data_IF_261124425852
#
_entry.id   IF_261124425852
#
_cell.length_a   1.000
_cell.length_b   1.000
_cell.length_c   1.000
_cell.angle_alpha   90.00
_cell.angle_beta   90.00
_cell.angle_gamma   90.00
#
_symmetry.space_group_name_H-M   'P 1'
#
loop_
_entity.id
_entity.type
_entity.pdbx_description
1 polymer ?
#
# COMPACT_ATOMS: atom_id res chain seq x y z
N UNK A 1 12.75 4.96 18.51
CA UNK A 1 11.71 3.69 18.10
C UNK A 1 10.05 4.09 18.46
N UNK A 2 10.10 3.85 19.71
CA UNK A 2 8.50 3.93 19.84
C UNK A 2 8.15 5.09 19.70
N UNK A 3 9.01 6.48 19.69
CA UNK A 3 8.15 7.60 19.52
C UNK A 3 8.11 7.75 18.00
N UNK A 4 8.50 7.11 16.86
CA UNK A 4 8.23 7.20 15.60
C UNK A 4 7.11 6.25 14.82
N UNK A 5 6.87 4.99 15.99
CA UNK A 5 5.92 4.14 15.48
C UNK A 5 4.68 5.28 15.95
N UNK A 6 4.43 5.45 17.02
CA UNK A 6 3.10 6.93 17.95
C UNK A 6 2.96 7.52 16.95
N UNK A 7 3.93 8.24 16.26
CA UNK A 7 3.95 9.41 15.12
C UNK A 7 3.17 8.83 13.71
N UNK A 8 3.33 7.95 13.51
CA UNK A 8 2.44 7.15 12.25
C UNK A 8 1.84 6.81 12.42
N UNK A 9 0.98 6.46 13.73
CA UNK A 9 -0.27 6.05 14.56
C UNK A 9 -1.46 7.16 14.21
N UNK A 10 -0.77 7.57 14.51
CA UNK A 10 -1.18 9.53 14.66
C UNK A 10 -1.60 10.02 13.53
N UNK A 11 -0.60 9.93 12.59
CA UNK A 11 -1.48 10.61 10.74
C UNK A 11 -2.34 9.42 10.44
N UNK A 12 -2.20 8.37 10.59
CA UNK A 12 -3.08 7.21 10.53
C UNK A 12 -4.21 7.44 10.47
N UNK A 13 -4.62 7.55 12.07
CA UNK A 13 -5.86 8.11 12.75
C UNK A 13 -6.16 9.34 12.13
N UNK A 14 -5.21 10.56 11.69
CA UNK A 14 -6.00 11.94 11.25
C UNK A 14 -6.01 11.70 9.80
N UNK A 15 -5.62 11.03 8.61
CA UNK A 15 -6.12 10.20 7.39
C UNK A 15 -7.23 9.76 7.71
N UNK A 16 -7.69 8.81 8.51
CA UNK A 16 -8.72 8.28 8.86
C UNK A 16 -10.02 9.13 8.91
N UNK A 17 -10.29 9.78 9.96
CA UNK A 17 -11.00 10.67 10.36
C UNK A 17 -11.39 11.54 9.24
N UNK A 18 -10.52 12.22 8.49
CA UNK A 18 -11.10 13.38 7.59
C UNK A 18 -11.46 12.66 6.31
N UNK A 19 -11.22 11.25 5.72
CA UNK A 19 -12.17 10.13 4.83
C UNK A 19 -13.23 9.93 5.26
N UNK A 20 -13.01 9.71 6.88
CA UNK A 20 -14.78 9.28 7.45
C UNK A 20 -15.70 10.24 7.52
N UNK A 21 -15.66 11.53 7.23
CA UNK A 21 -16.18 12.25 7.24
C UNK A 21 -15.80 13.27 8.77
N UNK A 22 -15.20 13.26 9.50
CA UNK A 22 -14.49 14.15 10.48
C UNK A 22 -16.06 13.80 11.83
N UNK A 23 -17.12 13.03 11.52
CA UNK A 23 -17.68 12.39 12.67
C UNK A 23 -17.35 11.18 12.65
N UNK A 24 -16.62 10.38 13.78
CA UNK A 24 -16.22 8.62 13.98
C UNK A 24 -16.39 8.68 15.37
N UNK A 25 -16.51 6.99 15.54
CA UNK A 25 -16.02 6.48 16.58
C UNK A 25 -14.74 5.80 16.52
N UNK A 26 -14.30 5.12 17.70
CA UNK A 26 -12.93 4.59 17.73
C UNK A 26 -12.98 3.38 16.67
N UNK A 27 -14.59 2.58 16.55
CA UNK A 27 -14.90 1.22 15.94
C UNK A 27 -14.56 1.83 14.64
N UNK A 28 -15.14 2.94 14.08
CA UNK A 28 -14.93 3.61 12.90
C UNK A 28 -13.32 3.75 12.07
N UNK A 29 -12.62 4.08 13.04
CA UNK A 29 -11.04 4.76 12.64
C UNK A 29 -10.16 3.14 12.62
N UNK A 30 -11.02 1.97 13.95
CA UNK A 30 -10.01 0.62 14.10
C UNK A 30 -10.34 -0.18 12.13
N UNK A 31 -11.84 -0.04 12.30
CA UNK A 31 -12.30 -0.59 11.01
C UNK A 31 -11.28 -0.22 9.30
N UNK A 32 -11.36 1.07 9.37
CA UNK A 32 -10.28 2.13 8.18
C UNK A 32 -9.45 2.05 8.22
N UNK A 33 -8.50 1.75 9.34
CA UNK A 33 -7.14 1.45 9.41
C UNK A 33 -6.32 -0.02 9.52
N UNK A 34 -7.28 -1.08 10.45
CA UNK A 34 -6.75 -2.06 10.93
C UNK A 34 -6.00 -1.54 11.95
N UNK A 35 -6.00 -0.64 13.08
CA UNK A 35 -5.39 -0.15 14.35
C UNK A 35 -6.36 -0.97 15.53
N UNK A 36 -5.27 -1.53 16.34
CA UNK A 36 -6.31 -1.81 17.60
C UNK A 36 -7.64 -0.73 18.06
N UNK A 37 -8.62 -1.41 18.77
CA UNK A 37 -9.62 -0.49 19.02
C UNK A 37 -9.06 0.60 20.42
N UNK A 38 -8.99 0.21 21.10
CA UNK A 38 -7.72 0.88 22.10
C UNK A 38 -7.03 1.71 21.85
N UNK A 39 -6.15 1.55 20.74
CA UNK A 39 -5.31 2.64 20.46
C UNK A 39 -5.82 3.54 19.71
N UNK A 40 -7.08 2.82 18.94
CA UNK A 40 -7.41 4.20 18.10
C UNK A 40 -8.61 5.43 19.04
N UNK A 41 -8.75 4.96 19.98
CA UNK A 41 -9.17 5.94 20.81
C UNK A 41 -8.16 6.22 21.97
N UNK A 42 -7.36 6.39 22.28
CA UNK A 42 -6.33 6.78 22.98
C UNK A 42 -5.78 7.87 21.50
N UNK A 43 -5.12 7.65 20.31
CA UNK A 43 -4.99 8.62 19.65
C UNK A 43 -6.26 9.67 19.18
N UNK A 44 -7.58 8.84 19.34
CA UNK A 44 -8.70 9.93 19.10
C UNK A 44 -8.31 10.71 19.77
N UNK A 45 -8.50 10.50 21.48
CA UNK A 45 -8.37 11.59 22.45
C UNK A 45 -7.44 12.51 22.34
N UNK A 46 -6.32 11.80 21.93
CA UNK A 46 -5.18 13.01 22.04
C UNK A 46 -5.35 13.79 20.85
N UNK A 47 -5.66 13.59 18.98
CA UNK A 47 -6.13 14.34 18.20
C UNK A 47 -7.07 14.92 18.61
N UNK A 48 -7.95 14.82 19.65
CA UNK A 48 -9.15 15.86 19.87
C UNK A 48 -8.83 17.13 20.93
N UNK A 49 -7.60 16.49 21.69
CA UNK A 49 -6.87 17.31 22.32
C UNK A 49 -6.26 18.42 21.63
N UNK A 50 -5.39 18.12 20.95
CA UNK A 50 -4.51 19.13 20.10
C UNK A 50 -5.05 19.40 18.71
N UNK A 51 -6.27 19.19 18.57
CA UNK A 51 -6.91 19.92 17.02
C UNK A 51 -8.31 20.58 17.79
N UNK A 52 -8.49 20.38 18.97
CA UNK A 52 -9.81 21.26 19.39
C UNK A 52 -11.15 20.39 18.99
N UNK A 53 -10.77 19.21 18.74
CA UNK A 53 -11.81 18.77 18.30
C UNK A 53 -13.24 18.15 19.81
N UNK A 54 -14.19 18.39 19.48
CA UNK A 54 -15.42 17.76 19.99
C UNK A 54 -15.53 16.56 20.47
N UNK A 55 -15.92 15.45 21.74
CA UNK A 55 -16.41 14.41 22.10
C UNK A 55 -18.20 14.56 22.57
N UNK A 56 -18.49 13.53 21.75
CA UNK A 56 -20.28 13.16 22.28
C UNK A 56 -20.35 11.65 22.71
N UNK A 57 -20.91 12.01 23.96
CA UNK A 57 -21.43 10.95 24.60
C UNK A 57 -22.70 10.47 24.68
N UNK A 58 -22.92 9.32 23.85
CA UNK A 58 -24.27 8.84 23.72
C UNK A 58 -24.86 8.08 25.07
N UNK A 59 -26.75 8.16 25.37
CA UNK A 59 -26.86 7.52 26.37
C UNK A 59 -26.57 5.59 26.75
N UNK A 60 -26.09 5.70 25.94
CA UNK A 60 -25.49 4.24 25.67
C UNK A 60 -24.00 3.86 26.46
N UNK A 61 -23.41 5.19 26.52
CA UNK A 61 -21.82 5.41 26.85
C UNK A 61 -20.36 5.18 25.67
N UNK A 62 -21.42 5.29 24.65
CA UNK A 62 -20.48 5.34 23.54
C UNK A 62 -20.16 6.34 22.93
N UNK A 63 -19.05 6.81 22.56
CA UNK A 63 -18.55 7.88 22.03
C UNK A 63 -18.00 8.09 20.99
N UNK A 64 -18.60 8.90 20.76
CA UNK A 64 -18.20 9.32 18.98
C UNK A 64 -17.27 10.86 19.07
N UNK A 65 -16.28 11.58 17.62
CA UNK A 65 -15.71 12.34 17.78
C UNK A 65 -15.66 13.37 17.18
N UNK A 66 -16.03 14.33 16.83
CA UNK A 66 -16.20 15.36 15.87
C UNK A 66 -15.40 16.46 15.50
N UNK A 67 -14.58 16.88 14.42
CA UNK A 67 -13.48 17.51 14.05
C UNK A 67 -14.14 18.40 13.20
N UNK A 68 -13.70 19.82 13.19
CA UNK A 68 -13.87 20.72 12.71
C UNK A 68 -13.76 20.86 10.65
N UNK A 69 -14.04 21.23 10.36
CA UNK A 69 -13.06 21.46 8.71
C UNK A 69 -11.95 22.24 9.04
N UNK A 70 -10.59 21.29 8.54
CA UNK A 70 -9.05 21.83 8.42
C UNK A 70 -8.55 21.20 9.50
N UNK A 71 -8.90 20.85 10.56
CA UNK A 71 -8.01 20.28 11.81
C UNK A 71 -6.84 19.83 11.90
N UNK A 72 -6.54 19.40 10.43
CA UNK A 72 -5.55 18.54 9.86
C UNK A 72 -4.12 19.88 9.81
N UNK A 73 -4.69 20.99 9.38
CA UNK A 73 -3.90 22.89 9.52
C UNK A 73 -3.51 23.10 10.73
N UNK A 74 -4.41 22.80 11.43
CA UNK A 74 -3.94 23.21 12.84
C UNK A 74 -3.08 22.00 13.81
N UNK A 75 -2.96 20.72 13.47
CA UNK A 75 -1.95 20.29 13.67
C UNK A 75 -0.89 20.21 13.16
N UNK A 76 -0.42 20.22 12.09
CA UNK A 76 0.84 20.62 11.13
C UNK A 76 1.43 21.88 11.65
N UNK A 77 0.60 22.99 12.08
CA UNK A 77 1.26 24.33 12.89
C UNK A 77 1.69 24.00 13.80
N UNK A 78 1.95 22.80 14.67
CA UNK A 78 2.40 23.00 15.99
C UNK A 78 3.89 21.99 16.30
N UNK A 79 4.61 21.67 14.76
CA UNK A 79 5.77 20.90 15.24
C UNK A 79 7.01 21.06 14.41
N UNK A 80 7.65 22.22 15.63
CA UNK A 80 9.28 22.07 14.52
C UNK A 80 10.15 20.87 14.55
N UNK A 81 9.83 19.88 15.26
CA UNK A 81 10.41 18.49 15.24
C UNK A 81 9.98 17.37 13.83
N UNK A 82 8.67 17.90 13.65
CA UNK A 82 8.00 17.33 12.01
C UNK A 82 9.10 18.12 11.04
N UNK A 83 8.98 19.13 11.38
CA UNK A 83 10.07 20.09 10.01
C UNK A 83 11.49 19.14 9.75
N UNK A 84 12.01 18.76 10.71
CA UNK A 84 13.52 17.89 10.31
C UNK A 84 12.71 16.37 9.69
N UNK A 85 11.59 15.38 10.30
CA UNK A 85 11.13 14.28 9.98
C UNK A 85 10.95 14.37 8.37
N UNK A 86 10.51 15.75 8.18
CA UNK A 86 9.93 15.84 6.61
C UNK A 86 11.05 16.19 5.66
N UNK A 87 11.84 16.85 6.01
CA UNK A 87 13.19 17.44 5.32
C UNK A 87 14.53 16.02 5.11
N UNK A 88 14.20 15.41 6.18
CA UNK A 88 14.98 14.12 6.48
C UNK A 88 14.42 13.02 5.30
N UNK A 89 13.03 13.02 5.18
CA UNK A 89 12.50 11.96 4.38
C UNK A 89 12.21 12.79 2.91
N UNK A 90 12.68 13.94 2.43
CA UNK A 90 12.51 15.02 1.08
C UNK A 90 13.93 14.57 0.81
N UNK A 91 15.10 14.83 1.89
CA UNK A 91 16.88 14.15 1.30
C UNK A 91 16.60 13.33 1.26
N UNK A 92 16.40 12.04 1.70
CA UNK A 92 16.22 10.65 1.18
C UNK A 92 15.56 10.52 -0.33
N UNK A 93 14.65 10.77 -0.43
CA UNK A 93 13.89 11.00 -1.65
C UNK A 93 15.00 10.93 -2.61
N UNK A 94 15.55 12.31 -2.66
CA UNK A 94 16.27 13.52 -3.70
C UNK A 94 17.48 12.37 -3.88
N UNK A 95 18.47 11.79 -2.63
CA UNK A 95 19.42 10.60 -2.84
C UNK A 95 18.98 9.77 -3.47
N UNK A 96 17.85 8.73 -2.86
CA UNK A 96 17.55 7.64 -3.90
C UNK A 96 16.84 7.99 -5.19
N UNK A 97 16.76 9.09 -5.48
CA UNK A 97 15.98 9.01 -6.84
C UNK A 97 17.28 9.55 -8.14
N UNK A 98 18.45 9.88 -7.12
CA UNK A 98 19.94 9.95 -8.16
C UNK A 98 20.31 9.02 -7.80
N UNK A 99 20.51 8.22 -7.12
CA UNK A 99 20.72 6.81 -7.20
C UNK A 99 20.13 5.93 -8.12
N UNK A 100 19.15 6.04 -8.32
CA UNK A 100 17.88 5.49 -9.30
C UNK A 100 18.59 5.66 -10.96
N UNK A 101 18.89 7.17 -10.77
CA UNK A 101 19.23 7.46 -12.44
C UNK A 101 20.38 7.14 -12.68
N UNK A 102 21.41 7.06 -11.60
CA UNK A 102 22.72 6.59 -12.18
C UNK A 102 22.97 5.58 -12.72
N UNK A 103 22.24 4.31 -12.43
CA UNK A 103 22.06 2.62 -13.03
C UNK A 103 22.13 3.29 -14.67
N UNK A 104 20.81 3.53 -14.90
CA UNK A 104 21.07 3.99 -16.49
C UNK A 104 21.64 5.04 -17.12
N UNK A 105 21.76 5.98 -16.54
CA UNK A 105 23.16 6.55 -17.33
C UNK A 105 24.91 6.41 -17.33
N UNK A 106 24.93 5.80 -16.61
CA UNK A 106 26.17 4.41 -16.19
C UNK A 106 25.91 3.54 -17.46
N UNK A 107 24.98 2.50 -18.08
CA UNK A 107 24.21 1.83 -18.85
C UNK A 107 24.93 2.83 -20.28
N UNK A 108 24.37 3.77 -20.21
CA UNK A 108 24.87 4.58 -21.35
C UNK A 108 26.06 5.65 -21.71
N UNK A 109 26.65 5.36 -20.53
CA UNK A 109 28.40 5.61 -20.87
C UNK A 109 28.91 4.47 -21.08
N UNK A 110 29.06 3.60 -20.16
CA UNK A 110 29.07 2.30 -20.72
C UNK A 110 29.11 1.72 -22.05
N UNK A 111 27.85 1.86 -23.01
CA UNK A 111 28.02 1.87 -24.16
C UNK A 111 28.25 2.48 -25.24
N UNK A 112 28.62 4.25 -24.57
CA UNK A 112 29.37 4.93 -25.43
C UNK A 112 30.87 4.57 -24.89
N UNK A 113 31.34 3.79 -24.16
CA UNK A 113 32.70 3.96 -23.99
C UNK A 113 32.89 2.56 -24.98
N UNK A 114 32.22 1.55 -24.63
CA UNK A 114 32.16 1.06 -25.83
C UNK A 114 32.59 0.96 -27.48
N UNK A 115 31.19 1.81 -27.80
CA UNK A 115 31.17 2.44 -29.46
C UNK A 115 32.65 3.17 -29.56
N UNK A 116 32.99 3.74 -29.13
CA UNK A 116 34.14 4.93 -29.05
C UNK A 116 35.81 3.54 -28.97
N UNK A 117 35.95 2.95 -28.06
CA UNK A 117 36.38 1.74 -28.26
C UNK A 117 36.55 1.02 -29.36
N UNK A 118 35.57 0.58 -30.09
CA UNK A 118 35.36 0.37 -31.66
C UNK A 118 35.49 1.08 -32.62
N UNK A 119 35.33 2.50 -32.91
CA UNK A 119 35.40 2.99 -33.25
C UNK A 119 36.86 3.76 -33.29
N UNK A 120 37.54 4.15 -32.35
CA UNK A 120 39.29 3.75 -32.06
C UNK A 120 39.93 2.33 -32.72
N UNK A 121 39.57 1.61 -32.77
CA UNK A 121 40.33 -0.02 -33.13
C UNK A 121 39.71 0.28 -34.81
N UNK A 122 38.94 0.65 -35.48
CA UNK A 122 38.73 0.62 -36.57
C UNK A 122 39.53 1.74 -37.61
N UNK A 123 39.39 2.90 -36.78
CA UNK A 123 39.97 3.90 -37.38
C UNK A 123 41.82 4.09 -37.20
N UNK A 124 42.16 2.91 -36.33
CA UNK A 124 43.70 2.71 -36.01
C UNK A 124 44.31 1.71 -37.28
N UNK A 125 43.01 0.84 -37.25
CA UNK A 125 43.15 -0.57 -38.45
C UNK A 125 43.36 0.43 -40.18
N UNK A 126 42.52 1.48 -40.22
CA UNK A 126 42.13 1.61 -41.38
C UNK A 126 43.80 2.61 -41.62
N UNK A 127 44.66 3.44 -40.62
CA UNK A 127 45.96 3.77 -41.27
C UNK A 127 46.87 3.03 -41.43
N UNK A 128 47.05 1.25 -41.12
CA UNK A 128 47.91 0.66 -41.95
C UNK A 128 48.14 0.34 -42.61
N UNK A 129 47.48 0.19 -43.80
CA UNK A 129 47.35 -0.19 -44.96
C UNK A 129 47.69 0.50 -46.08
N UNK A 130 48.92 0.62 -46.33
CA UNK A 130 49.49 1.24 -47.35
C UNK A 130 50.03 -0.23 -48.28
N UNK A 131 49.93 -0.70 -49.13
CA UNK A 131 50.34 -1.51 -50.03
C UNK A 131 50.50 -2.73 -49.46
N UNK A 132 49.72 -3.96 -49.62
CA UNK A 132 50.10 -5.30 -50.42
C UNK A 132 48.83 -5.89 -50.68
N UNK A 133 48.36 -5.98 -51.97
CA UNK A 133 47.90 -6.71 -52.14
C UNK A 133 48.63 -8.36 -51.85
N UNK A 134 47.26 -9.15 -51.24
CA UNK A 134 47.36 -10.71 -51.46
C UNK A 134 46.60 -11.53 -50.19
N UNK A 135 45.57 -11.90 -51.02
CA UNK A 135 44.51 -12.50 -50.84
C UNK A 135 44.89 -14.24 -49.56
N UNK A 136 44.31 -14.22 -48.86
CA UNK A 136 43.61 -15.34 -47.73
C UNK A 136 42.82 -14.97 -46.19
N UNK A 137 41.56 -15.11 -46.69
CA UNK A 137 40.56 -15.59 -45.43
C UNK A 137 41.09 -15.47 -44.13
N UNK A 138 40.86 -14.35 -43.64
CA UNK A 138 40.55 -13.76 -41.89
C UNK A 138 39.23 -13.32 -41.99
N UNK A 139 38.46 -13.92 -40.62
CA UNK A 139 37.41 -12.99 -40.88
C UNK A 139 37.60 -11.64 -40.20
N UNK A 140 37.59 -10.58 -40.58
CA UNK A 140 37.37 -9.17 -40.39
C UNK A 140 35.89 -8.91 -40.42
N UNK A 141 35.44 -8.55 -39.52
CA UNK A 141 34.26 -7.48 -38.86
C UNK A 141 34.36 -6.58 -39.83
N UNK A 142 34.33 -6.37 -40.93
CA UNK A 142 34.05 -5.55 -42.06
C UNK A 142 32.55 -4.66 -41.26
N UNK A 143 33.12 -3.41 -40.46
CA UNK A 143 31.99 -2.75 -39.96
C UNK A 143 31.28 -1.66 -40.80
N UNK A 144 30.43 -2.64 -41.71
CA UNK A 144 29.89 -2.09 -42.48
C UNK A 144 28.66 -0.95 -42.81
N UNK A 145 28.32 -0.27 -43.54
CA UNK A 145 27.47 0.64 -43.45
C UNK A 145 25.98 0.39 -43.12
N UNK A 146 25.87 -1.20 -42.68
CA UNK A 146 24.62 -1.53 -41.89
C UNK A 146 25.27 -1.51 -40.77
N UNK A 147 26.06 -1.75 -40.03
CA UNK A 147 26.30 -1.58 -38.98
C UNK A 147 26.20 -0.19 -37.98
N UNK A 148 26.20 0.84 -39.04
CA UNK A 148 26.17 2.47 -38.91
C UNK A 148 24.59 2.31 -38.75
N UNK A 149 23.69 1.74 -40.08
CA UNK A 149 22.10 1.59 -39.77
C UNK A 149 21.55 1.19 -38.54
N UNK A 150 22.37 0.13 -38.65
CA UNK A 150 21.69 -0.46 -37.20
C UNK A 150 21.89 0.32 -35.48
N UNK A 151 23.01 0.92 -35.76
CA UNK A 151 23.33 2.11 -34.67
C UNK A 151 22.63 3.27 -34.87
N UNK A 152 22.34 3.39 -35.74
CA UNK A 152 21.36 4.72 -36.66
C UNK A 152 19.75 4.49 -36.07
N UNK A 153 19.55 2.81 -36.14
CA UNK A 153 17.92 2.77 -36.03
C UNK A 153 17.64 2.21 -34.73
N UNK A 154 19.29 1.58 -33.61
CA UNK A 154 18.84 1.59 -32.63
C UNK A 154 18.61 3.16 -31.57
N UNK A 155 19.14 4.14 -32.37
CA UNK A 155 18.96 5.27 -31.67
C UNK A 155 18.26 5.78 -32.02
N UNK A 156 17.84 5.44 -33.29
CA UNK A 156 16.62 6.66 -33.51
C UNK A 156 15.30 5.72 -32.74
N UNK A 157 14.86 4.09 -32.69
CA UNK A 157 14.62 3.56 -32.18
C UNK A 157 13.81 4.87 -31.01
N UNK A 158 14.86 4.45 -30.07
CA UNK A 158 14.57 5.53 -29.05
C UNK A 158 13.33 7.02 -29.09
N UNK A 159 14.05 7.15 -30.49
CA UNK A 159 13.60 8.76 -30.77
C UNK A 159 11.76 8.51 -31.52
N UNK A 160 11.39 7.46 -32.02
CA UNK A 160 10.67 6.87 -32.88
C UNK A 160 9.01 6.88 -31.85
N UNK A 161 10.04 5.90 -30.89
CA UNK A 161 8.76 4.94 -29.76
C UNK A 161 8.22 6.59 -29.28
N UNK A 162 8.66 7.69 -29.16
CA UNK A 162 7.48 8.76 -28.85
C UNK A 162 6.72 9.61 -29.77
N UNK A 163 7.06 9.66 -31.06
CA UNK A 163 6.30 10.23 -32.64
C UNK A 163 5.14 9.83 -33.02
N UNK A 164 4.82 8.47 -32.32
CA UNK A 164 3.55 7.70 -33.10
C UNK A 164 2.51 6.67 -32.41
N UNK A 165 1.85 7.45 -31.61
CA UNK A 165 0.57 6.78 -31.04
C UNK A 165 -0.40 7.53 -31.44
N UNK A 166 -1.63 7.15 -31.47
CA UNK A 166 -3.12 8.02 -31.33
C UNK A 166 -3.66 8.39 -29.95
N UNK A 167 -3.67 9.58 -29.52
CA UNK A 167 -4.49 9.72 -27.88
C UNK A 167 -5.43 9.26 -28.33
N UNK A 168 -5.83 7.97 -27.58
CA UNK A 168 -7.31 7.42 -27.05
C UNK A 168 -7.12 7.78 -25.10
N UNK A 169 -7.95 8.18 -24.98
CA UNK A 169 -8.39 8.34 -23.38
C UNK A 169 -8.09 7.61 -22.60
N UNK A 170 -7.71 7.66 -21.25
CA UNK A 170 -7.87 7.31 -20.34
C UNK A 170 -7.24 5.52 -19.64
N UNK A 171 -5.41 6.01 -19.35
CA UNK A 171 -4.87 5.70 -18.37
C UNK A 171 -3.65 6.58 -18.80
N UNK A 172 -3.35 7.44 -17.27
CA UNK A 172 -2.28 8.66 -17.02
C UNK A 172 -1.14 7.15 -16.78
N UNK A 173 -1.12 7.21 -18.07
CA UNK A 173 0.27 6.03 -18.14
C UNK A 173 1.57 7.19 -17.39
N UNK A 174 1.90 7.06 -16.53
CA UNK A 174 3.49 7.74 -16.04
C UNK A 174 4.15 7.22 -17.25
N UNK A 175 4.79 8.06 -17.71
CA UNK A 175 5.77 8.63 -19.26
C UNK A 175 6.79 8.09 -18.81
N UNK A 176 7.30 6.84 -19.03
CA UNK A 176 8.33 5.68 -18.54
C UNK A 176 9.53 6.57 -19.07
N UNK A 177 10.77 6.71 -17.84
CA UNK A 177 11.86 7.16 -18.37
C UNK A 177 13.02 6.12 -18.46
N UNK A 178 13.51 6.02 -19.49
CA UNK A 178 14.64 4.68 -19.62
C UNK A 178 15.36 4.94 -18.53
N UNK A 179 16.31 5.70 -17.88
CA UNK A 179 16.73 6.06 -16.63
C UNK A 179 16.21 5.34 -15.56
N UNK A 180 15.09 5.25 -15.10
CA UNK A 180 14.37 4.59 -14.50
C UNK A 180 13.98 2.81 -14.32
N UNK A 181 13.74 2.67 -15.54
CA UNK A 181 13.55 1.65 -16.17
C UNK A 181 14.86 0.38 -15.80
N UNK A 182 16.13 1.00 -16.00
CA UNK A 182 17.19 0.61 -16.24
C UNK A 182 17.79 -0.10 -14.60
N UNK A 183 17.00 0.43 -13.88
CA UNK A 183 17.24 0.30 -12.16
C UNK A 183 15.67 -0.36 -11.87
N UNK A 184 14.65 -0.19 -12.16
CA UNK A 184 13.67 -1.19 -12.20
C UNK A 184 14.23 -2.62 -12.95
N UNK A 185 14.68 -2.96 -14.07
CA UNK A 185 15.24 -3.74 -14.30
C UNK A 185 16.62 -4.83 -13.95
N UNK A 186 16.99 -4.20 -12.92
CA UNK A 186 18.26 -4.51 -12.16
C UNK A 186 17.40 -4.94 -10.54
N UNK A 187 16.65 -3.82 -9.89
CA UNK A 187 16.53 -4.26 -8.55
C UNK A 187 14.70 -4.40 -8.32
N UNK A 188 14.08 -3.97 -9.62
CA UNK A 188 12.21 -4.15 -9.33
C UNK A 188 11.87 -2.67 -8.60
N UNK A 189 10.67 -2.77 -8.38
CA UNK A 189 9.52 -1.46 -7.96
C UNK A 189 9.59 -1.56 -6.86
N UNK A 190 9.79 -2.27 -5.79
CA UNK A 190 9.98 -2.29 -4.65
C UNK A 190 9.12 -3.60 -4.43
N UNK A 191 8.40 -3.57 -2.96
CA UNK A 191 7.50 -4.59 -2.25
C UNK A 191 6.10 -4.18 -2.80
N UNK A 192 5.48 -5.10 -3.38
CA UNK A 192 4.23 -4.75 -3.98
C UNK A 192 3.37 -4.46 -2.38
N UNK A 193 3.93 -5.79 -1.78
CA UNK A 193 2.68 -6.51 -0.39
C UNK A 193 3.28 -5.31 1.01
N UNK A 194 3.73 -4.21 0.55
CA UNK A 194 4.60 -3.56 1.55
C UNK A 194 3.28 -3.21 2.79
N UNK A 195 2.00 -3.40 2.24
CA UNK A 195 0.80 -2.86 3.13
C UNK A 195 -0.02 -4.10 3.34
N UNK A 196 0.45 -5.41 3.46
CA UNK A 196 -0.32 -6.47 3.41
C UNK A 196 -0.66 -6.59 5.37
N UNK A 197 0.04 -6.45 5.86
CA UNK A 197 -0.75 -6.16 7.12
C UNK A 197 -1.37 -5.22 7.52
N UNK A 198 -1.31 -4.04 7.23
CA UNK A 198 -2.37 -3.32 7.51
C UNK A 198 -3.68 -3.65 6.84
N UNK A 199 -3.57 -4.16 5.35
CA UNK A 199 -4.87 -4.57 4.47
C UNK A 199 -5.80 -5.78 5.20
N UNK A 200 -4.19 -6.71 6.08
CA UNK A 200 -5.04 -8.12 6.54
C UNK A 200 -5.93 -7.56 7.64
N UNK A 201 -5.66 -6.70 8.62
CA UNK A 201 -6.16 -5.89 9.66
C UNK A 201 -7.56 -5.30 9.64
N UNK A 202 -7.52 -4.33 8.68
CA UNK A 202 -8.70 -3.94 7.68
C UNK A 202 -9.52 -4.62 7.23
N UNK A 203 -9.50 -5.85 6.61
CA UNK A 203 -10.34 -6.71 6.02
C UNK A 203 -10.79 -8.19 7.08
N UNK A 204 -10.25 -7.94 8.27
CA UNK A 204 -10.45 -8.31 9.19
C UNK A 204 -11.56 -7.63 10.09
N UNK A 205 -11.21 -6.84 10.68
CA UNK A 205 -12.16 -5.57 10.85
C UNK A 205 -13.82 -5.41 10.54
N UNK A 206 -13.58 -5.21 9.05
CA UNK A 206 -14.34 -4.90 7.80
C UNK A 206 -15.58 -6.52 8.65
N UNK A 207 -14.43 -7.64 8.01
CA UNK A 207 -15.31 -8.71 8.16
C UNK A 207 -16.23 -9.06 9.60
N UNK A 208 -15.80 -8.58 10.66
CA UNK A 208 -16.36 -8.89 11.66
C UNK A 208 -17.77 -7.43 11.87
N UNK A 209 -17.71 -6.54 11.16
CA UNK A 209 -18.56 -5.40 11.04
C UNK A 209 -19.58 -6.32 10.07
N UNK A 210 -19.39 -6.84 8.93
CA UNK A 210 -20.13 -7.49 8.01
C UNK A 210 -21.18 -8.83 8.66
N UNK A 211 -20.47 -9.22 9.59
CA UNK A 211 -21.13 -10.37 10.23
C UNK A 211 -22.07 -10.04 11.63
N UNK A 212 -21.77 -8.85 11.98
CA UNK A 212 -22.71 -8.16 12.66
C UNK A 212 -22.05 -7.94 14.07
N UNK A 213 -20.78 -8.55 14.15
CA UNK A 213 -19.73 -8.19 15.21
C UNK A 213 -19.91 -9.89 15.95
N UNK A 214 -20.22 -10.47 15.20
CA UNK A 214 -19.86 -12.31 16.08
C UNK A 214 -19.62 -12.66 14.54
N UNK A 215 -18.29 -13.47 15.00
CA UNK A 215 -17.38 -14.36 13.95
C UNK A 215 -16.91 -15.78 14.40
N UNK A 216 -16.95 -16.78 13.67
CA UNK A 216 -16.40 -18.03 13.37
C UNK A 216 -14.37 -18.00 13.22
N UNK A 217 -13.74 -18.66 13.57
CA UNK A 217 -12.46 -19.08 13.31
C UNK A 217 -12.73 -19.36 11.80
N UNK A 218 -13.41 -20.02 11.50
CA UNK A 218 -13.43 -20.22 9.90
C UNK A 218 -13.72 -19.50 9.17
N UNK A 219 -14.86 -18.09 9.29
CA UNK A 219 -15.26 -16.81 8.45
C UNK A 219 -13.65 -15.80 8.88
N UNK A 220 -12.52 -15.89 9.76
CA UNK A 220 -11.67 -15.31 9.90
C UNK A 220 -9.98 -16.15 8.97
N UNK A 221 -10.40 -17.29 8.98
CA UNK A 221 -9.22 -18.12 7.93
C UNK A 221 -9.10 -17.60 6.57
N UNK A 222 -9.92 -16.99 5.79
CA UNK A 222 -9.66 -16.61 4.53
C UNK A 222 -8.82 -15.12 4.61
N UNK A 223 -8.46 -14.35 5.76
CA UNK A 223 -7.83 -13.55 6.57
C UNK A 223 -6.29 -13.53 6.61
N UNK A 224 -6.10 -14.07 8.15
CA UNK A 224 -5.19 -14.84 8.72
C UNK A 224 -4.16 -16.01 7.83
N UNK A 225 -5.04 -16.68 7.19
CA UNK A 225 -4.39 -17.77 6.52
C UNK A 225 -3.89 -19.00 7.33
N UNK A 226 -4.74 -18.82 8.74
CA UNK A 226 -4.60 -20.53 9.64
C UNK A 226 -5.82 -21.04 8.98
N UNK A 227 -5.16 -22.58 9.57
CA UNK A 227 -6.33 -23.37 9.29
C UNK A 227 -8.06 -22.83 10.23
N UNK A 228 -8.70 -23.42 9.24
CA UNK A 228 -10.22 -23.22 9.85
C UNK A 228 -10.16 -23.45 11.06
N UNK A 229 -9.56 -24.29 11.36
CA UNK A 229 -10.25 -25.13 12.66
C UNK A 229 -9.14 -24.78 14.05
N UNK A 230 -8.03 -24.12 13.85
CA UNK A 230 -6.87 -23.38 14.20
C UNK A 230 -7.54 -22.19 15.21
N UNK A 231 -8.09 -22.44 16.29
CA UNK A 231 -8.66 -21.35 17.28
C UNK A 231 -7.63 -20.30 17.82
N UNK A 232 -6.27 -21.25 18.11
CA UNK A 232 -5.37 -19.98 19.00
C UNK A 232 -4.81 -18.89 17.31
N UNK A 233 -5.57 -18.79 16.15
CA UNK A 233 -4.85 -17.49 15.07
C UNK A 233 -5.80 -16.47 15.33
N UNK A 234 -6.89 -16.57 16.46
CA UNK A 234 -7.85 -15.59 16.99
C UNK A 234 -7.58 -14.97 18.18
N UNK A 235 -6.75 -15.57 18.48
CA UNK A 235 -6.40 -14.80 19.78
C UNK A 235 -5.77 -13.44 19.62
N UNK A 236 -4.95 -13.47 18.76
CA UNK A 236 -4.41 -11.81 18.15
C UNK A 236 -5.62 -10.97 17.83
N UNK A 237 -6.65 -11.42 17.35
CA UNK A 237 -7.94 -10.86 16.34
C UNK A 237 -8.94 -10.53 17.79
N UNK A 238 -8.88 -11.21 18.61
CA UNK A 238 -9.79 -11.05 19.80
C UNK A 238 -9.18 -9.55 20.81
N UNK A 239 -7.48 -9.81 20.87
CA UNK A 239 -6.52 -8.66 21.85
C UNK A 239 -6.89 -7.95 20.58
N UNK A 240 -6.70 -7.44 19.27
CA UNK A 240 -7.08 -6.48 18.52
C UNK A 240 -8.27 -6.06 18.93
N UNK A 241 -9.61 -6.36 18.65
CA UNK A 241 -10.62 -5.95 18.45
C UNK A 241 -11.39 -6.05 19.58
N UNK A 242 -10.63 -6.16 21.04
CA UNK A 242 -11.67 -6.44 22.08
C UNK A 242 -12.58 -7.45 22.23
N UNK A 243 -12.58 -8.49 22.12
CA UNK A 243 -12.92 -9.31 21.36
C UNK A 243 -13.77 -10.38 22.52
N UNK A 244 -14.54 -11.31 22.49
CA UNK A 244 -14.75 -12.58 23.87
C UNK A 244 -14.87 -13.45 22.84
N UNK A 245 -14.73 -14.74 23.33
CA UNK A 245 -15.07 -16.09 23.03
C UNK A 245 -16.54 -16.43 23.30
N UNK A 246 -17.27 -16.68 22.97
CA UNK A 246 -18.44 -17.68 23.24
C UNK A 246 -19.06 -19.19 22.91
N UNK A 247 -19.19 -19.89 23.73
CA UNK A 247 -19.52 -21.16 23.31
C UNK A 247 -20.61 -21.95 23.25
N UNK A 248 -20.84 -22.50 22.24
CA UNK A 248 -22.11 -23.02 21.66
C UNK A 248 -22.42 -24.38 22.34
N UNK A 249 -24.10 -24.36 22.37
CA UNK A 249 -24.35 -25.82 22.66
C UNK A 249 -23.70 -26.94 22.68
N UNK A 250 -23.43 -27.36 21.24
CA UNK A 250 -22.53 -28.52 20.50
C UNK A 250 -21.12 -28.26 20.47
N UNK A 251 -20.35 -26.95 21.58
CA UNK A 251 -19.11 -27.14 21.92
C UNK A 251 -18.40 -26.24 20.42
N UNK A 252 -19.00 -25.72 19.82
CA UNK A 252 -17.86 -24.97 19.22
C UNK A 252 -17.90 -23.55 19.65
N UNK A 253 -16.72 -22.69 19.33
CA UNK A 253 -16.74 -21.58 19.55
C UNK A 253 -17.03 -20.00 18.87
N UNK A 254 -17.61 -19.15 19.13
CA UNK A 254 -17.88 -18.30 18.29
C UNK A 254 -16.99 -17.05 19.10
N UNK A 255 -16.72 -15.95 18.36
CA UNK A 255 -16.69 -14.88 18.78
C UNK A 255 -17.23 -13.21 18.66
N UNK A 256 -17.45 -12.49 19.72
CA UNK A 256 -18.49 -11.68 19.83
C UNK A 256 -17.50 -10.08 20.02
N UNK A 257 -17.37 -9.09 19.40
CA UNK A 257 -16.97 -7.79 19.12
C UNK A 257 -18.15 -7.01 19.25
N UNK A 258 -18.47 -6.19 20.25
CA UNK A 258 -19.47 -5.62 20.78
C UNK A 258 -18.83 -4.05 20.63
N UNK A 259 -17.80 -4.05 20.76
CA UNK A 259 -17.22 -2.49 20.71
C UNK A 259 -16.50 -2.19 19.00
N UNK A 260 -17.27 -3.07 18.35
CA UNK A 260 -16.75 -2.81 16.89
C UNK A 260 -18.18 -2.61 15.98
N UNK A 261 -19.44 -2.81 16.91
CA UNK A 261 -20.23 -2.27 16.32
C UNK A 261 -21.03 -0.95 16.33
N UNK A 262 -20.08 -0.23 17.08
CA UNK A 262 -20.28 1.40 16.96
C UNK A 262 -19.96 1.78 16.16
N UNK A 263 -21.26 2.87 15.60
CA UNK A 263 -20.57 3.60 14.43
C UNK A 263 -21.46 5.11 14.43
N UNK A 264 -20.20 5.88 13.68
CA UNK A 264 -21.22 7.69 13.70
C UNK A 264 -21.45 7.87 13.15
N UNK A 265 -21.93 7.00 11.79
CA UNK A 265 -22.62 6.95 10.97
C UNK A 265 -23.52 6.01 10.53
N UNK A 266 -24.66 6.19 9.64
CA UNK A 266 -25.15 4.79 9.07
C UNK A 266 -24.61 4.34 7.81
N UNK A 267 -23.69 4.63 6.99
CA UNK A 267 -23.67 4.26 6.53
C UNK A 267 -22.37 3.98 5.28
N UNK A 268 -22.34 2.83 5.89
CA UNK A 268 -20.76 1.80 5.60
C UNK A 268 -21.39 1.20 4.48
N UNK A 269 -21.52 1.24 3.33
CA UNK A 269 -21.26 0.08 2.32
C UNK A 269 -19.90 -0.48 2.11
N UNK A 270 -18.87 -1.17 3.10
CA UNK A 270 -17.73 -1.49 2.12
C UNK A 270 -18.22 -3.00 1.95
N UNK A 271 -17.61 -3.02 0.19
CA UNK A 271 -17.91 -4.30 -0.40
C UNK A 271 -16.70 -4.86 0.34
N UNK A 272 -16.10 -5.68 1.66
CA UNK A 272 -15.27 -6.66 2.00
C UNK A 272 -14.84 -7.40 0.93
N UNK A 273 -13.24 -7.43 0.34
CA UNK A 273 -12.70 -8.85 -0.08
C UNK A 273 -12.91 -10.07 0.09
N UNK A 274 -13.42 -11.10 -0.46
CA UNK A 274 -13.76 -12.34 0.08
C UNK A 274 -12.37 -12.99 1.05
N UNK A 275 -11.30 -12.81 0.78
CA UNK A 275 -9.52 -13.47 0.98
C UNK A 275 -9.03 -12.14 1.09
N UNK A 276 -7.91 -12.65 1.92
CA UNK A 276 -6.77 -11.62 1.85
C UNK A 276 -5.87 -11.62 0.30
N UNK A 277 -5.66 -11.14 -0.32
CA UNK A 277 -5.25 -11.09 -1.13
C UNK A 277 -3.62 -10.85 -1.35
N UNK A 278 -2.45 -11.75 -1.55
CA UNK A 278 -1.09 -11.37 -1.60
C UNK A 278 -0.56 -10.86 -3.31
N UNK A 279 -0.15 -9.98 -3.47
CA UNK A 279 0.42 -9.53 -4.97
C UNK A 279 1.32 -10.00 -5.32
N UNK A 280 1.71 -10.61 -6.39
CA UNK A 280 2.44 -11.06 -7.30
C UNK A 280 3.53 -10.34 -7.97
N UNK A 281 4.63 -10.70 -7.15
CA UNK A 281 6.40 -9.48 -7.58
C UNK A 281 6.34 -9.55 -8.90
N UNK A 282 5.88 -8.30 -9.43
CA UNK A 282 6.04 -8.00 -10.54
C UNK A 282 8.11 -8.06 -11.24
N UNK A 283 8.30 -8.62 -12.47
CA UNK A 283 9.66 -8.70 -12.55
C UNK A 283 9.82 -6.85 -13.09
N UNK A 284 9.24 -6.49 -13.70
CA UNK A 284 9.05 -5.04 -13.64
C UNK A 284 7.73 -5.24 -14.36
N UNK A 285 7.63 -3.45 -14.01
CA UNK A 285 5.80 -2.94 -14.26
C UNK A 285 6.10 -2.72 -15.71
N UNK A 286 4.46 -2.13 -16.09
CA UNK A 286 3.95 -2.45 -16.53
C UNK A 286 4.29 -1.57 -18.27
N UNK A 287 5.26 -1.29 -18.70
CA UNK A 287 6.00 -0.84 -19.57
C UNK A 287 6.97 -1.12 -20.70
N UNK A 288 6.21 -1.97 -21.55
CA UNK A 288 7.11 -2.62 -22.79
C UNK A 288 7.83 -2.16 -23.20
N UNK A 289 7.87 -0.77 -23.43
CA UNK A 289 8.28 -0.33 -25.11
C UNK A 289 10.45 -0.16 -24.39
N UNK A 290 10.59 0.68 -23.38
CA UNK A 290 11.38 1.01 -22.61
C UNK A 290 12.21 -0.39 -22.41
N UNK A 291 11.83 -1.12 -21.99
CA UNK A 291 12.43 -2.75 -21.60
C UNK A 291 13.21 -3.35 -22.66
N UNK A 292 12.58 -3.31 -23.80
CA UNK A 292 13.12 -3.63 -25.29
C UNK A 292 14.66 -2.90 -24.93
N UNK A 293 14.47 -1.37 -25.13
CA UNK A 293 15.87 -0.91 -25.12
C UNK A 293 16.64 -1.17 -23.94
N UNK A 294 16.42 -1.26 -22.90
CA UNK A 294 17.11 -2.30 -21.39
C UNK A 294 17.73 -3.21 -22.24
N UNK A 295 16.79 -4.15 -22.34
CA UNK A 295 17.77 -5.60 -23.27
C UNK A 295 18.63 -4.98 -24.02
N UNK A 296 18.14 -4.42 -25.24
CA UNK A 296 19.04 -4.51 -26.37
C UNK A 296 20.23 -3.96 -25.88
N UNK A 297 20.22 -2.51 -25.03
CA UNK A 297 21.24 -1.65 -24.82
C UNK A 297 22.62 -2.71 -23.99
N UNK A 298 21.66 -3.93 -22.56
CA UNK A 298 22.55 -4.23 -21.71
C UNK A 298 23.57 -5.57 -22.67
N UNK A 299 22.56 -6.22 -23.06
CA UNK A 299 23.06 -7.27 -24.75
C UNK A 299 24.11 -6.74 -25.31
N UNK A 300 24.33 -5.73 -25.90
CA UNK A 300 25.23 -5.06 -26.52
C UNK A 300 26.09 -4.51 -25.98
N UNK A 301 26.20 -3.98 -24.34
CA UNK A 301 27.20 -3.84 -23.38
C UNK A 301 27.88 -5.17 -22.90
N UNK A 302 27.19 -6.03 -22.76
CA UNK A 302 27.46 -7.04 -22.55
C UNK A 302 28.59 -8.26 -23.68
N UNK A 303 28.30 -8.01 -24.19
CA UNK A 303 28.90 -8.62 -26.13
C UNK A 303 29.77 -8.08 -26.10
N UNK A 304 29.92 -6.11 -26.49
CA UNK A 304 30.89 -5.95 -26.80
C UNK A 304 32.17 -5.83 -25.93
N UNK A 305 31.58 -5.38 -24.77
CA UNK A 305 32.98 -5.38 -23.36
C UNK A 305 33.25 -6.58 -23.37
N UNK A 306 32.89 -8.05 -23.59
CA UNK A 306 33.51 -8.99 -23.20
C UNK A 306 34.06 -9.33 -24.77
N UNK A 307 33.79 -9.11 -25.92
CA UNK A 307 34.64 -8.86 -27.05
C UNK A 307 35.52 -8.19 -26.76
N UNK A 308 35.75 -6.70 -26.35
CA UNK A 308 36.83 -5.80 -26.52
C UNK A 308 37.98 -6.92 -25.46
N UNK A 309 37.57 -7.27 -24.17
CA UNK A 309 38.14 -7.89 -23.45
C UNK A 309 38.93 -9.21 -23.55
N UNK A 310 38.07 -9.76 -24.36
CA UNK A 310 38.93 -11.01 -25.34
C UNK A 310 39.84 -10.90 -26.28
N UNK A 311 40.21 -9.47 -26.56
CA UNK A 311 41.18 -8.89 -28.10
C UNK A 311 42.54 -9.09 -27.23
N UNK A 312 43.43 -9.75 -27.74
CA UNK A 312 44.98 -9.46 -27.31
C UNK A 312 45.73 -8.29 -27.73
N UNK A 313 45.36 -7.86 -28.69
CA UNK A 313 45.96 -6.41 -28.82
C UNK A 313 45.72 -5.25 -27.83
N UNK A 314 44.79 -5.56 -27.18
CA UNK A 314 43.89 -4.47 -26.09
C UNK A 314 44.39 -4.58 -24.90
N UNK A 315 45.13 -5.70 -24.45
CA UNK A 315 45.99 -6.17 -23.23
C UNK A 315 46.15 -4.72 -21.90
N UNK A 316 47.01 -3.84 -22.67
CA UNK A 316 47.34 -2.41 -22.27
C UNK A 316 45.89 -1.60 -21.80
N UNK A 317 45.08 -1.99 -22.37
CA UNK A 317 43.69 -1.01 -21.98
C UNK A 317 42.78 -2.13 -20.78
N UNK A 318 43.46 -2.96 -20.07
CA UNK A 318 42.66 -3.96 -19.76
C UNK A 318 42.25 -2.95 -17.92
N UNK A 319 43.04 -2.49 -17.61
CA UNK A 319 42.82 -1.48 -16.40
C UNK A 319 41.22 -0.82 -16.58
N UNK A 320 41.18 -0.37 -17.83
CA UNK A 320 39.51 0.19 -18.40
C UNK A 320 38.76 -0.69 -18.73
N UNK A 321 38.87 -1.43 -19.07
CA UNK A 321 38.32 -2.91 -19.98
C UNK A 321 37.41 -3.63 -18.96
N UNK A 322 38.27 -3.54 -18.18
CA UNK A 322 37.58 -4.62 -16.43
C UNK A 322 36.72 -3.67 -15.85
N UNK A 323 36.54 -2.95 -14.94
CA UNK A 323 34.85 -2.29 -14.78
C UNK A 323 34.37 -2.71 -15.90
N UNK A 324 34.09 -2.29 -17.41
CA UNK A 324 33.04 -1.87 -17.78
C UNK A 324 32.61 -3.64 -18.14
N UNK A 325 33.07 -4.39 -18.12
CA UNK A 325 33.12 -6.43 -18.35
C UNK A 325 32.54 -6.20 -16.96
N UNK A 326 33.01 -6.16 -15.50
CA UNK A 326 32.77 -6.67 -14.56
C UNK A 326 30.61 -5.65 -14.55
N UNK A 327 31.15 -4.54 -14.76
CA UNK A 327 29.32 -4.08 -14.80
C UNK A 327 28.70 -4.34 -16.10
N UNK A 328 28.84 -4.69 -17.30
CA UNK A 328 28.14 -5.33 -18.18
C UNK A 328 28.09 -6.69 -18.21
N UNK A 329 28.64 -7.45 -17.50
CA UNK A 329 28.22 -8.85 -16.69
C UNK A 329 27.12 -8.79 -15.79
N UNK A 330 27.13 -7.86 -14.30
CA UNK A 330 26.82 -7.73 -13.59
C UNK A 330 24.93 -7.25 -13.75
N UNK A 331 25.01 -6.36 -14.83
CA UNK A 331 24.01 -6.10 -15.51
C UNK A 331 22.83 -6.83 -16.17
N UNK A 332 23.47 -7.92 -16.63
CA UNK A 332 22.78 -8.98 -17.15
C UNK A 332 22.57 -10.50 -16.14
N UNK A 333 23.69 -10.74 -15.19
CA UNK A 333 23.65 -11.68 -13.99
C UNK A 333 22.58 -11.76 -12.94
N UNK A 334 22.38 -9.79 -12.67
CA UNK A 334 21.37 -9.40 -11.39
C UNK A 334 20.04 -10.00 -12.11
N UNK A 335 19.69 -9.26 -13.36
CA UNK A 335 17.95 -9.29 -13.45
C UNK A 335 17.89 -10.89 -13.38
N UNK A 336 18.49 -12.17 -13.97
CA UNK A 336 18.59 -13.49 -14.38
C UNK A 336 18.29 -13.96 -12.54
N UNK A 337 19.34 -13.90 -11.80
CA UNK A 337 19.16 -14.37 -10.69
C UNK A 337 17.97 -13.74 -10.14
N UNK A 338 17.53 -12.34 -10.16
CA UNK A 338 16.40 -12.12 -9.46
C UNK A 338 15.40 -12.71 -9.95
N UNK A 339 14.84 -12.89 -11.38
CA UNK A 339 13.68 -13.64 -11.64
C UNK A 339 13.97 -14.89 -11.20
N UNK A 340 14.73 -15.62 -10.80
CA UNK A 340 14.62 -16.76 -10.17
C UNK A 340 13.89 -17.19 -8.79
N UNK A 341 14.63 -15.81 -8.25
CA UNK A 341 13.91 -15.72 -6.90
C UNK A 341 12.81 -15.16 -7.13
N UNK A 342 12.44 -14.34 -7.91
CA UNK A 342 10.98 -13.73 -7.84
C UNK A 342 9.92 -14.97 -8.37
N UNK A 343 10.27 -15.68 -9.05
CA UNK A 343 9.34 -16.95 -9.49
C UNK A 343 9.13 -17.81 -8.27
N UNK A 344 10.06 -18.36 -7.38
CA UNK A 344 10.07 -19.07 -5.66
C UNK A 344 9.06 -18.29 -5.16
N UNK A 345 9.26 -17.02 -5.25
CA UNK A 345 8.35 -16.31 -4.10
C UNK A 345 6.84 -15.95 -4.37
N UNK A 346 7.08 -15.68 -5.65
CA UNK A 346 5.12 -15.84 -6.67
C UNK A 346 4.87 -17.54 -6.33
N UNK A 347 5.42 -18.13 -6.65
CA UNK A 347 4.72 -19.60 -6.27
C UNK A 347 4.17 -19.68 -5.12
N UNK A 348 5.27 -19.49 -3.79
CA UNK A 348 4.71 -19.48 -2.50
C UNK A 348 3.38 -18.23 -2.36
N UNK A 349 3.70 -17.25 -3.21
CA UNK A 349 2.08 -16.06 -3.14
C UNK A 349 0.66 -17.09 -3.43
N UNK A 350 1.14 -17.80 -5.02
CA UNK A 350 0.29 -18.52 -5.49
C UNK A 350 -0.39 -19.69 -4.55
N UNK A 351 0.25 -20.34 -3.62
CA UNK A 351 0.01 -21.18 -2.57
C UNK A 351 -1.25 -21.02 -1.56
N UNK A 352 -0.16 -19.61 -0.89
CA UNK A 352 -1.06 -19.09 0.18
C UNK A 352 -2.60 -17.84 -0.36
N UNK A 353 -2.16 -18.01 -1.56
CA UNK A 353 -4.00 -17.09 -2.11
C UNK A 353 -4.39 -18.01 -2.66
N UNK A 354 -4.20 -19.42 -2.82
CA UNK A 354 -5.07 -20.86 -2.94
C UNK A 354 -5.50 -20.92 -1.64
N UNK A 355 -4.88 -21.16 -1.24
CA UNK A 355 -5.35 -21.79 0.58
C UNK A 355 -6.38 -20.47 0.85
N UNK A 356 -6.12 -19.33 1.05
CA UNK A 356 -7.41 -18.22 1.54
C UNK A 356 -8.33 -18.79 0.57
N UNK A 357 -7.97 -18.63 -0.73
CA UNK A 357 -9.48 -18.57 -1.81
C UNK A 357 -9.74 -19.87 -1.26
N UNK A 358 -9.89 -21.06 -1.15
CA UNK A 358 -10.47 -22.36 -0.73
C UNK A 358 -11.14 -21.98 0.63
N UNK A 359 -10.40 -21.77 1.79
CA UNK A 359 -11.46 -21.30 2.45
C UNK A 359 -12.51 -19.92 2.67
N UNK A 360 -12.83 -19.34 1.74
CA UNK A 360 -13.58 -18.21 1.11
C UNK A 360 -14.61 -19.11 0.67
N UNK A 361 -14.31 -20.03 -0.28
CA UNK A 361 -15.35 -21.14 -0.84
C UNK A 361 -16.07 -21.66 -0.37
N UNK A 362 -15.07 -22.46 0.50
CA UNK A 362 -15.96 -23.15 1.84
C UNK A 362 -17.06 -22.72 2.55
N UNK A 363 -17.03 -21.30 3.05
CA UNK A 363 -17.79 -20.71 3.77
C UNK A 363 -19.11 -19.96 2.62
N UNK A 364 -19.24 -20.05 1.22
CA UNK A 364 -19.87 -20.53 0.44
C UNK A 364 -21.25 -21.58 0.20
N UNK A 365 -20.28 -22.70 0.90
CA UNK A 365 -20.96 -23.83 0.88
C UNK A 365 -20.78 -24.92 2.34
N UNK A 366 -21.36 -24.36 3.19
CA UNK A 366 -20.85 -25.07 4.26
C UNK A 366 -21.07 -26.38 4.53
N UNK A 367 -20.11 -26.93 5.41
CA UNK A 367 -20.67 -28.10 5.98
C UNK A 367 -21.79 -27.96 6.86
N UNK A 368 -22.23 -29.24 6.99
CA UNK A 368 -23.43 -29.46 7.98
C UNK A 368 -23.61 -28.76 9.20
N UNK A 369 -22.19 -29.26 10.19
CA UNK A 369 -21.26 -28.95 11.55
C UNK A 369 -21.16 -27.51 11.27
N UNK A 370 -20.39 -27.15 10.40
CA UNK A 370 -20.16 -25.38 10.31
C UNK A 370 -21.34 -24.63 10.12
N UNK A 371 -22.28 -24.90 9.26
CA UNK A 371 -23.59 -24.70 8.92
C UNK A 371 -24.34 -24.20 10.47
N UNK A 372 -24.67 -24.89 11.46
CA UNK A 372 -24.91 -25.10 12.40
C UNK A 372 -24.13 -23.88 13.31
N UNK A 373 -22.87 -24.15 13.19
CA UNK A 373 -22.02 -22.45 14.03
C UNK A 373 -22.13 -21.32 13.46
N UNK A 374 -22.20 -21.52 12.07
CA UNK A 374 -22.56 -19.95 11.32
C UNK A 374 -24.02 -19.14 11.76
N UNK A 375 -25.32 -20.26 11.64
CA UNK A 375 -26.55 -19.64 12.62
C UNK A 375 -26.62 -19.59 13.87
N UNK A 376 -25.92 -20.58 14.93
CA UNK A 376 -25.60 -19.72 16.26
C UNK A 376 -24.54 -18.42 16.40
N UNK A 377 -23.79 -18.00 15.47
CA UNK A 377 -23.13 -16.74 15.56
C UNK A 377 -23.97 -16.07 14.59
N UNK A 378 -25.03 -16.30 13.92
CA UNK A 378 -25.95 -15.41 13.07
C UNK A 378 -27.36 -15.17 14.37
N UNK A 379 -27.97 -15.92 15.39
CA UNK A 379 -28.53 -15.43 16.02
C UNK A 379 -28.03 -14.59 17.38
N UNK A 380 -26.85 -14.84 17.66
CA UNK A 380 -26.25 -14.08 18.52
C UNK A 380 -25.92 -12.74 17.55
N UNK A 381 -26.11 -11.88 16.25
CA UNK A 381 -25.52 -10.78 15.95
C UNK A 381 -25.68 -9.39 16.94
N UNK A 382 -24.97 -8.89 16.93
CA UNK A 382 -25.37 -7.36 18.08
C UNK A 382 -25.82 -6.63 16.50
N UNK A 383 -25.57 -6.20 15.49
CA UNK A 383 -26.06 -5.93 14.67
C UNK A 383 -25.14 -4.26 14.42
N UNK A 384 -25.09 -3.44 13.61
CA UNK A 384 -24.43 -1.68 13.75
C UNK A 384 -25.31 -1.17 14.69
N UNK A 385 -24.86 -0.12 15.66
CA UNK A 385 -25.82 0.80 16.26
C UNK A 385 -24.94 1.88 15.57
N UNK A 386 -25.99 2.69 15.08
CA UNK A 386 -25.35 4.49 14.38
C UNK A 386 -25.68 5.31 15.59
N UNK A 387 -24.80 5.94 16.51
CA UNK A 387 -24.95 6.81 17.85
C UNK A 387 -25.74 8.43 16.31
N UNK A 388 -26.97 8.10 16.89
CA UNK A 388 -28.36 9.46 16.51
C UNK A 388 -27.64 10.96 17.24
N UNK A 389 -28.02 11.82 16.69
CA UNK A 389 -28.16 12.63 17.35
C UNK A 389 -28.79 12.98 18.34
N UNK A 390 -30.32 12.32 18.27
CA UNK A 390 -30.83 12.31 19.30
C UNK A 390 -30.19 11.57 20.85
N UNK A 391 -29.69 10.65 20.43
CA UNK A 391 -28.95 9.65 21.59
C UNK A 391 -27.76 10.49 22.37
N UNK A 392 -27.36 11.32 21.79
CA UNK A 392 -26.13 12.32 22.87
C UNK A 392 -26.32 13.09 23.83
N UNK A 393 -26.05 12.56 25.04
CA UNK A 393 -26.64 13.17 25.89
C UNK A 393 -25.64 14.49 26.93
N UNK A 394 -24.46 14.23 26.19
CA UNK A 394 -23.57 15.41 26.54
C UNK A 394 -22.30 15.14 25.37
N UNK A 395 -22.15 16.82 25.28
CA UNK A 395 -20.82 16.63 24.21
C UNK A 395 -20.29 18.02 24.89
N UNK A 396 -19.06 18.10 24.22
CA UNK A 396 -17.72 18.72 24.54
C UNK A 396 -17.60 20.10 24.08
N UNK A 397 -18.65 20.41 23.36
CA UNK A 397 -19.04 20.95 21.86
C UNK A 397 -19.56 22.55 22.53
N UNK A 398 -20.22 22.49 23.62
CA UNK A 398 -21.14 23.08 24.27
C UNK A 398 -20.69 23.32 25.67
N UNK A 399 -20.59 24.45 26.45
CA UNK A 399 -20.11 24.81 27.99
C UNK A 399 -21.64 23.91 28.92
N UNK A 400 -20.62 23.32 30.16
CA UNK A 400 -21.62 22.84 30.86
C UNK A 400 -23.08 23.35 31.76
N UNK A 401 -22.75 24.68 31.89
CA UNK A 401 -23.69 25.56 32.03
C UNK A 401 -24.66 25.74 30.86
N UNK A 402 -24.39 25.50 29.71
CA UNK A 402 -25.81 25.72 28.68
C UNK A 402 -26.39 24.55 28.68
N UNK A 403 -25.43 23.62 28.67
CA UNK A 403 -26.19 22.12 28.86
C UNK A 403 -27.34 22.15 30.08
N UNK A 404 -26.63 22.80 31.07
CA UNK A 404 -27.62 22.81 32.68
C UNK A 404 -29.05 23.51 32.78
N UNK A 405 -28.92 24.43 31.89
CA UNK A 405 -29.54 25.66 31.21
C UNK A 405 -30.58 24.92 30.04
N UNK A 406 -30.26 24.29 28.85
CA UNK A 406 -31.66 24.01 28.16
C UNK A 406 -32.12 22.48 28.73
N UNK A 407 -31.49 22.21 29.78
CA UNK A 407 -31.79 20.50 30.34
C UNK A 407 -33.26 21.33 31.31
N UNK A 408 -32.52 22.43 32.12
CA UNK A 408 -33.38 23.12 32.88
C UNK A 408 -35.06 23.87 31.85
N UNK A 409 -34.21 24.15 31.01
CA UNK A 409 -35.69 24.91 29.93
C UNK A 409 -36.43 23.50 29.35
N UNK A 410 -36.08 22.59 29.27
CA UNK A 410 -36.56 21.29 28.82
C UNK A 410 -37.71 20.56 29.33
N UNK A 411 -37.18 20.67 31.04
CA UNK A 411 -37.66 20.29 32.24
C UNK A 411 -39.28 21.21 32.66
N UNK A 412 -38.73 22.24 32.16
CA UNK A 412 -39.70 23.74 32.68
C UNK A 412 -41.05 23.19 31.22
N UNK A 413 -40.40 23.32 30.32
CA UNK A 413 -41.57 22.67 29.37
C UNK A 413 -42.66 21.85 29.44
N UNK A 414 -41.65 20.82 29.82
CA UNK A 414 -42.51 19.37 30.08
C UNK A 414 -43.42 19.81 31.30
N UNK A 415 -42.85 19.85 32.22
CA UNK A 415 -44.12 20.79 33.93
C UNK A 415 -44.97 21.47 33.27
N UNK A 416 -44.72 22.56 32.07
CA UNK A 416 -45.45 23.33 31.54
C UNK A 416 -46.93 22.15 31.21
N UNK A 417 -46.53 21.80 29.88
CA UNK A 417 -47.54 20.68 29.19
C UNK A 417 -48.38 20.02 30.17
N UNK A 418 -47.42 19.00 31.04
CA UNK A 418 -48.76 18.39 32.21
C UNK A 418 -49.01 19.06 32.87
N UNK A 419 -49.10 20.16 33.54
CA UNK A 419 -49.69 21.07 34.26
C UNK A 419 -51.19 21.56 33.12
N UNK A 420 -50.88 21.90 32.16
CA UNK A 420 -51.94 22.35 31.05
C UNK A 420 -52.85 21.11 30.59
N UNK A 421 -52.69 19.79 30.40
CA UNK A 421 -53.21 19.11 30.71
C UNK A 421 -53.82 18.26 31.81
N UNK A 422 -53.52 18.99 33.27
CA UNK A 422 -54.05 18.71 34.53
C UNK A 422 -55.19 19.81 34.77
N UNK A 423 -55.58 20.56 33.77
CA UNK A 423 -57.00 21.57 34.56
C UNK A 423 -56.77 22.67 35.56
N UNK A 424 -55.85 22.46 36.06
CA UNK A 424 -55.73 23.21 37.05
C UNK A 424 -54.75 24.47 37.07
N UNK A 425 -55.86 25.38 36.35
CA UNK A 425 -55.90 27.39 36.10
C UNK A 425 -57.45 27.38 36.97
N UNK A 426 -57.33 27.12 38.07
CA UNK A 426 -58.77 27.77 38.52
C UNK A 426 -58.28 29.12 39.22
N UNK A 427 -58.89 30.40 38.36
CA UNK A 427 -58.72 31.32 38.19
C UNK A 427 -59.94 32.05 38.95
N UNK A 428 -60.07 31.96 40.73
CA UNK A 428 -60.87 33.05 40.98
C UNK A 428 -60.66 34.00 42.00
N UNK A 429 -60.96 34.88 42.04
CA UNK A 429 -61.40 36.77 41.79
C UNK A 429 -60.41 37.07 43.28
#
# INVERSE_FOLDING_TARGET
MQTQLKTKEKEIVLKAVDSLGRRVTAADVAAKTGLPVLVAQAELNKVAAETGGHMEVATTGDVAYKFSPGFQNAYLAKGIARFFQVVGKKLFDIVFFLVRISFGIMLILSVLAVVFIFIAIMLYSNKGGNNDRDDYGGGGFHFGFFDYLILRDLFAWGAYSTAGQPKNQQQRRRKSNFLFDCFSFLFGDGNPNADIEERKWTLIANSIRDHGGVVTAEQLAPYTGATPTDEDAVLPVLVRFDGKPEVTEAGGIVYTFPSMQVSATTSDSHVSAPFLKEMRWPFVGPQTGSLIMVYALAGFNFLGTWWLFLQPSLQELWPLLLPLVIYGTLFVTIPIGRKFALDVINQRITERNGKRSTYAEMLKAPAPELSKKLEFANDLRIGRRAIKQDDIVYTTEESNLDQESADQLIEFDKKLKEGTDKGEFDATP
#
